data_IF_032646355089
#
_entry.id   IF_032646355089
#
_cell.length_a   1.000
_cell.length_b   1.000
_cell.length_c   1.000
_cell.angle_alpha   90.00
_cell.angle_beta   90.00
_cell.angle_gamma   90.00
#
_symmetry.space_group_name_H-M   'P 1'
#
loop_
_entity.id
_entity.type
_entity.pdbx_description
1 polymer ?
#
# COMPACT_ATOMS: atom_id res chain seq x y z
N UNK A 1 -2.49 27.91 20.14
CA UNK A 1 -3.26 26.59 20.38
C UNK A 1 -3.59 26.08 19.19
N UNK A 2 -4.48 26.72 18.66
CA UNK A 2 -4.95 26.04 17.28
C UNK A 2 -4.15 25.56 16.57
N UNK A 3 -2.58 25.91 16.43
CA UNK A 3 -1.56 25.02 15.43
C UNK A 3 -1.06 24.18 15.98
N UNK A 4 -1.61 24.08 17.13
CA UNK A 4 -1.25 22.30 18.02
C UNK A 4 -2.26 21.21 17.43
N UNK A 5 -3.41 21.80 17.50
CA UNK A 5 -4.72 20.95 17.73
C UNK A 5 -4.70 20.71 15.72
N UNK A 6 -4.51 21.47 15.31
CA UNK A 6 -4.37 21.04 14.02
C UNK A 6 -3.04 20.17 12.87
N UNK A 7 -2.16 20.47 14.19
CA UNK A 7 -1.47 19.70 13.59
C UNK A 7 -1.72 17.93 14.01
N UNK A 8 -2.11 17.73 15.75
CA UNK A 8 -2.69 16.96 15.68
C UNK A 8 -3.42 15.76 14.69
N UNK A 9 -4.86 17.02 14.06
CA UNK A 9 -5.67 16.26 14.00
C UNK A 9 -5.33 15.85 11.95
N UNK A 10 -3.87 16.67 11.49
CA UNK A 10 -3.25 16.45 10.46
C UNK A 10 -2.23 15.16 10.62
N UNK A 11 -1.76 14.39 11.59
CA UNK A 11 -0.98 13.60 12.21
C UNK A 11 -2.13 12.28 12.27
N UNK A 12 -3.22 12.43 13.24
CA UNK A 12 -4.13 11.47 12.96
C UNK A 12 -4.90 11.12 11.51
N UNK A 13 -5.33 12.12 11.13
CA UNK A 13 -5.30 11.51 9.43
C UNK A 13 -4.46 10.66 9.23
N UNK A 14 -3.58 10.91 8.88
CA UNK A 14 -2.05 10.74 7.89
C UNK A 14 -1.80 9.35 8.60
N UNK A 15 -1.57 9.08 9.93
CA UNK A 15 -1.85 7.26 10.51
C UNK A 15 -2.90 6.84 10.33
N UNK A 16 -4.16 7.21 10.57
CA UNK A 16 -5.41 6.83 9.47
C UNK A 16 -5.35 6.17 8.64
N UNK A 17 -5.00 6.64 7.32
CA UNK A 17 -5.05 6.77 6.06
C UNK A 17 -3.40 5.28 6.09
N UNK A 18 -2.21 5.41 6.77
CA UNK A 18 -1.51 4.76 6.89
C UNK A 18 -2.09 3.37 7.30
N UNK A 19 -2.75 3.42 8.09
CA UNK A 19 -3.06 1.90 8.92
C UNK A 19 -4.19 1.33 8.00
N UNK A 20 -5.42 2.22 7.46
CA UNK A 20 -5.88 1.80 6.38
C UNK A 20 -5.71 0.81 5.07
N UNK A 21 -4.30 1.77 4.67
CA UNK A 21 -3.46 1.01 3.44
C UNK A 21 -2.71 0.34 3.80
N UNK A 22 -1.88 0.27 4.94
CA UNK A 22 -0.94 -1.18 5.82
C UNK A 22 -2.16 -1.95 6.11
N UNK A 23 -3.59 -2.28 6.47
CA UNK A 23 -4.28 -3.14 6.66
C UNK A 23 -4.98 -3.83 5.64
N UNK A 24 -5.13 -3.04 4.25
CA UNK A 24 -5.85 -3.13 2.92
C UNK A 24 -4.50 -4.18 2.11
N UNK A 25 -3.34 -3.13 2.04
CA UNK A 25 -2.18 -4.03 1.77
C UNK A 25 -2.02 -5.31 2.11
N UNK A 26 -2.22 -5.53 3.32
CA UNK A 26 -1.71 -7.14 4.40
C UNK A 26 -2.94 -7.95 3.94
N UNK A 27 -4.15 -7.88 3.59
CA UNK A 27 -5.38 -8.51 3.32
C UNK A 27 -5.37 -8.93 1.41
N UNK A 28 -4.48 -8.15 1.21
CA UNK A 28 -4.08 -8.24 -0.28
C UNK A 28 -3.21 -9.18 -1.00
N UNK A 29 -1.90 -9.07 -0.03
CA UNK A 29 -1.12 -9.46 -0.06
C UNK A 29 -1.17 -11.27 0.24
N UNK A 30 -1.84 -11.15 1.44
CA UNK A 30 -2.70 -12.46 1.92
C UNK A 30 -3.46 -13.08 1.31
N UNK A 31 -4.49 -12.72 0.20
CA UNK A 31 -5.30 -13.06 -0.87
C UNK A 31 -4.98 -13.09 -2.28
N UNK A 32 -3.89 -12.66 -2.51
CA UNK A 32 -2.87 -12.52 -3.16
C UNK A 32 -2.06 -14.34 -3.53
N UNK A 33 -1.27 -14.30 -2.01
CA UNK A 33 -0.69 -15.82 -1.75
C UNK A 33 -2.22 -16.39 -1.75
N UNK A 34 -2.85 -16.68 -1.19
CA UNK A 34 -3.82 -18.11 -1.51
C UNK A 34 -4.71 -18.32 -2.41
N UNK A 35 -4.62 -17.44 -3.70
CA UNK A 35 -4.72 -17.92 -4.73
C UNK A 35 -3.95 -18.30 -5.67
N UNK A 36 -2.71 -17.80 -5.61
CA UNK A 36 -1.68 -18.74 -5.88
C UNK A 36 -1.31 -20.18 -5.47
N UNK A 37 -1.58 -20.13 -4.41
CA UNK A 37 -1.62 -21.66 -4.00
C UNK A 37 -2.68 -22.60 -4.35
N UNK A 38 -3.70 -21.80 -4.27
CA UNK A 38 -5.01 -22.90 -5.55
C UNK A 38 -5.26 -23.58 -3.68
N UNK A 39 -5.44 -25.04 -4.06
CA UNK A 39 -5.76 -26.04 -3.72
C UNK A 39 -4.89 -26.68 -3.07
N UNK A 40 -3.17 -26.21 -3.30
CA UNK A 40 -2.36 -26.88 -2.40
C UNK A 40 -2.35 -26.71 -1.15
N UNK A 41 -1.38 -27.27 -0.65
CA UNK A 41 -1.20 -27.62 1.10
C UNK A 41 -0.73 -26.19 1.60
N UNK A 42 -1.44 -25.78 2.70
CA UNK A 42 -0.72 -24.11 3.04
C UNK A 42 0.57 -24.54 3.69
N UNK A 43 1.47 -23.92 3.25
CA UNK A 43 2.93 -24.47 3.75
C UNK A 43 3.59 -23.23 5.01
N UNK A 44 2.53 -22.81 5.39
CA UNK A 44 2.81 -22.04 6.84
C UNK A 44 1.97 -22.39 7.76
N UNK A 45 2.71 -22.17 9.08
CA UNK A 45 1.85 -21.53 10.31
C UNK A 45 0.83 -20.65 10.26
N UNK A 46 -0.77 -20.62 10.88
CA UNK A 46 -1.56 -19.50 10.17
C UNK A 46 -0.39 -17.87 11.32
N UNK A 47 -0.17 -18.11 12.40
CA UNK A 47 0.35 -16.89 12.90
C UNK A 47 1.33 -16.40 11.81
N UNK A 48 2.02 -17.35 11.35
CA UNK A 48 3.67 -16.83 11.08
C UNK A 48 2.89 -16.28 9.52
N UNK A 49 2.17 -16.88 8.91
CA UNK A 49 1.50 -16.32 7.35
C UNK A 49 0.33 -14.94 7.53
N UNK A 50 -0.02 -14.82 8.55
CA UNK A 50 -0.79 -13.12 8.89
C UNK A 50 0.28 -12.17 9.22
N UNK A 51 1.46 -13.04 10.44
CA UNK A 51 2.37 -11.84 10.70
C UNK A 51 3.03 -11.37 9.38
N UNK A 52 3.75 -12.56 8.50
CA UNK A 52 4.85 -11.63 7.45
C UNK A 52 3.64 -11.20 6.16
N UNK A 53 2.51 -11.83 6.11
CA UNK A 53 1.31 -10.65 5.12
C UNK A 53 1.11 -9.31 5.98
N UNK A 54 1.10 -9.23 7.56
CA UNK A 54 1.01 -7.73 7.64
C UNK A 54 2.09 -6.83 7.70
N UNK A 55 3.65 -7.93 8.36
CA UNK A 55 4.61 -6.35 7.97
C UNK A 55 4.88 -6.26 6.05
N UNK A 56 4.79 -7.27 5.05
CA UNK A 56 4.68 -6.85 3.94
C UNK A 56 3.68 -6.00 3.33
N UNK A 57 2.58 -5.96 3.95
CA UNK A 57 1.42 -4.95 3.44
C UNK A 57 2.04 -3.44 4.30
N UNK A 58 2.10 -3.22 5.10
CA UNK A 58 2.47 -2.17 6.10
C UNK A 58 4.11 -1.92 5.61
N UNK A 59 5.00 -2.81 5.24
CA UNK A 59 6.02 -2.35 4.37
C UNK A 59 5.89 -1.32 3.10
N UNK A 60 4.90 -2.12 2.41
CA UNK A 60 4.60 -1.46 1.53
C UNK A 60 3.82 -0.25 1.07
N UNK A 61 3.27 -0.12 2.24
CA UNK A 61 2.46 1.24 2.71
C UNK A 61 3.39 1.88 3.28
N UNK A 62 4.44 2.08 4.29
CA UNK A 62 5.07 2.81 4.26
C UNK A 62 6.04 3.54 3.24
N UNK A 63 6.45 2.06 2.10
CA UNK A 63 7.11 3.24 0.98
C UNK A 63 6.50 3.63 0.54
N UNK A 64 5.21 3.88 0.45
CA UNK A 64 4.18 4.35 -0.69
C UNK A 64 3.90 6.00 0.24
N UNK A 65 3.73 6.06 1.55
CA UNK A 65 4.31 7.00 2.35
C UNK A 65 5.10 7.89 1.95
N UNK A 66 6.30 7.40 2.47
CA UNK A 66 7.63 8.08 2.21
C UNK A 66 7.77 8.54 0.83
N UNK A 67 6.66 8.24 -0.29
CA UNK A 67 7.09 8.72 -1.57
C UNK A 67 6.30 9.60 -2.28
N UNK A 68 5.04 9.35 -1.34
CA UNK A 68 4.04 10.62 -1.50
C UNK A 68 4.66 11.72 -0.45
N UNK A 69 5.24 12.08 0.57
CA UNK A 69 5.43 13.02 1.48
C UNK A 69 6.48 13.51 0.59
N UNK A 70 7.62 12.94 0.88
CA UNK A 70 8.89 13.58 -0.46
C UNK A 70 7.91 14.12 -1.43
N UNK A 71 7.26 13.80 -2.59
CA UNK A 71 6.97 14.09 -3.72
C UNK A 71 6.05 15.71 -3.65
N UNK A 72 5.03 15.63 -2.11
CA UNK A 72 4.42 16.36 -1.76
C UNK A 72 5.47 18.08 -1.53
N UNK A 73 6.24 17.72 -0.61
CA UNK A 73 6.88 18.40 0.31
C UNK A 73 8.49 19.41 -0.98
N UNK A 74 8.66 18.74 -1.84
CA UNK A 74 9.84 18.89 -2.49
C UNK A 74 9.39 19.59 -3.57
N UNK A 75 8.21 19.93 -3.88
CA UNK A 75 7.84 20.71 -5.15
C UNK A 75 6.37 21.62 -4.64
N UNK A 76 6.37 23.11 -4.67
CA UNK A 76 5.22 24.14 -3.99
C UNK A 76 4.05 23.44 -4.57
N UNK A 77 3.81 22.66 -5.51
CA UNK A 77 2.71 22.08 -6.13
C UNK A 77 3.24 20.22 -6.41
N UNK A 78 1.80 19.72 -6.04
CA UNK A 78 1.89 18.56 -6.60
C UNK A 78 2.53 17.77 -7.74
N UNK A 79 3.54 17.19 -7.99
CA UNK A 79 3.94 16.59 -8.54
C UNK A 79 4.11 14.98 -9.06
N UNK A 80 2.90 15.08 -9.67
CA UNK A 80 2.66 13.40 -9.94
C UNK A 80 3.70 12.65 -10.53
N UNK A 81 4.63 13.58 -11.50
CA UNK A 81 5.71 13.07 -12.51
C UNK A 81 7.32 12.62 -11.37
N UNK A 82 6.82 13.22 -10.21
CA UNK A 82 8.40 12.96 -8.78
C UNK A 82 7.59 11.97 -8.32
N UNK A 83 6.53 11.89 -8.16
CA UNK A 83 5.55 10.43 -7.45
C UNK A 83 5.68 9.48 -8.27
N UNK A 84 5.70 9.54 -9.80
CA UNK A 84 5.78 7.98 -10.73
C UNK A 84 7.31 7.33 -10.96
N UNK A 85 8.02 9.43 -10.50
CA UNK A 85 9.99 8.68 -10.63
C UNK A 85 10.14 7.44 -9.12
N UNK A 86 9.68 8.29 -7.96
CA UNK A 86 9.67 7.58 -6.76
C UNK A 86 9.19 6.30 -6.76
N UNK A 87 8.16 6.13 -7.49
CA UNK A 87 7.45 4.79 -7.32
C UNK A 87 8.21 3.98 -8.96
N UNK A 88 9.44 4.16 -9.10
CA UNK A 88 9.93 3.16 -10.04
C UNK A 88 10.49 1.74 -9.31
N UNK A 89 11.01 2.17 -7.91
CA UNK A 89 11.95 1.06 -7.50
C UNK A 89 10.59 -0.08 -6.87
N UNK A 90 9.31 0.53 -6.88
CA UNK A 90 8.30 0.15 -5.87
C UNK A 90 7.79 -1.64 -6.12
N UNK A 91 7.83 -1.85 -7.64
CA UNK A 91 7.74 -3.14 -7.91
C UNK A 91 8.54 -4.31 -7.71
N UNK A 92 9.80 -3.96 -7.89
CA UNK A 92 10.67 -4.57 -7.22
C UNK A 92 11.02 -5.30 -5.59
N UNK A 93 10.98 -3.85 -5.05
CA UNK A 93 10.35 -4.19 -3.65
C UNK A 93 9.53 -4.89 -3.03
N UNK A 94 8.05 -4.80 -3.91
CA UNK A 94 7.11 -5.70 -3.60
C UNK A 94 7.26 -6.83 -4.07
N UNK A 95 7.96 -7.62 -5.36
CA UNK A 95 8.39 -8.56 -5.55
C UNK A 95 9.11 -9.17 -4.57
N UNK A 96 10.27 -8.71 -4.06
CA UNK A 96 11.03 -9.15 -2.95
C UNK A 96 10.20 -9.78 -1.55
N UNK A 97 9.41 -8.27 -1.23
CA UNK A 97 8.83 -8.70 0.10
C UNK A 97 8.17 -9.73 0.18
N UNK A 98 7.59 -9.78 -1.61
CA UNK A 98 6.51 -11.37 -1.44
C UNK A 98 6.95 -12.54 -1.55
N UNK A 99 8.29 -12.58 -2.11
CA UNK A 99 9.24 -13.79 -2.06
C UNK A 99 9.65 -13.97 -0.70
N UNK A 100 10.09 -13.10 0.26
CA UNK A 100 10.35 -12.67 1.66
C UNK A 100 9.72 -13.53 2.54
N UNK A 101 8.44 -13.20 2.41
CA UNK A 101 7.10 -13.06 3.09
C UNK A 101 6.56 -14.64 3.00
N UNK A 102 6.42 -15.28 1.56
CA UNK A 102 6.15 -16.17 1.50
C UNK A 102 7.13 -17.67 0.80
N UNK A 103 8.29 -17.19 0.90
CA UNK A 103 9.41 -18.04 0.92
C UNK A 103 8.95 -19.34 -0.34
N UNK A 104 8.82 -17.75 -1.70
CA UNK A 104 8.35 -18.89 -2.35
C UNK A 104 10.08 -19.11 -3.30
N UNK A 105 11.07 -19.19 -3.20
CA UNK A 105 12.08 -19.11 -3.60
C UNK A 105 12.73 -18.61 -5.32
N UNK A 106 11.60 -18.29 -5.53
CA UNK A 106 11.59 -18.06 -6.89
C UNK A 106 11.19 -16.37 -7.35
N UNK A 107 11.55 -15.66 -7.97
CA UNK A 107 11.12 -14.53 -8.28
C UNK A 107 9.82 -14.10 -9.16
N UNK A 108 10.10 -15.41 -9.90
CA UNK A 108 8.49 -15.07 -10.85
C UNK A 108 7.13 -15.54 -10.46
N UNK A 109 7.37 -16.37 -9.20
CA UNK A 109 6.53 -16.53 -8.60
C UNK A 109 6.13 -15.32 -7.26
N UNK A 110 7.06 -14.51 -7.03
CA UNK A 110 7.09 -13.22 -6.32
C UNK A 110 6.19 -11.64 -7.44
N UNK A 111 6.83 -12.07 -8.19
CA UNK A 111 5.83 -11.30 -9.50
C UNK A 111 4.49 -11.58 -10.06
N UNK A 112 3.90 -13.03 -9.78
CA UNK A 112 2.91 -13.44 -10.26
C UNK A 112 2.39 -12.80 -8.68
N UNK A 113 2.25 -13.23 -7.82
CA UNK A 113 1.84 -12.33 -6.90
C UNK A 113 1.70 -10.88 -6.62
N UNK A 114 2.62 -10.27 -7.51
CA UNK A 114 2.78 -8.78 -7.41
C UNK A 114 1.53 -8.56 -7.83
N UNK A 115 1.60 -8.98 -9.06
CA UNK A 115 0.17 -9.03 -10.21
C UNK A 115 -1.27 -9.10 -9.85
N UNK A 116 -1.11 -10.17 -8.73
CA UNK A 116 -2.53 -10.75 -8.58
C UNK A 116 -3.13 -9.88 -7.13
N UNK A 117 -1.86 -8.96 -6.37
CA UNK A 117 -2.09 -8.04 -5.64
C UNK A 117 -3.03 -6.57 -6.43
N UNK A 118 -1.51 -6.08 -7.04
CA UNK A 118 -2.18 -4.51 -7.72
C UNK A 118 -2.84 -4.81 -8.82
N UNK A 119 -3.35 -5.73 -9.73
CA UNK A 119 -4.58 -5.61 -9.94
C UNK A 119 -6.14 -4.99 -9.88
N UNK A 120 -6.20 -5.94 -8.30
CA UNK A 120 -7.32 -5.49 -7.62
C UNK A 120 -7.05 -3.99 -6.81
N UNK A 121 -5.82 -3.92 -6.75
CA UNK A 121 -5.55 -2.96 -5.48
C UNK A 121 -5.84 -1.21 -7.10
N UNK A 122 -5.48 -1.59 -8.20
CA UNK A 122 -5.87 -0.65 -9.28
C UNK A 122 -7.19 -0.35 -9.73
N UNK A 123 -7.80 -1.49 -9.61
CA UNK A 123 -9.04 -1.52 -9.82
C UNK A 123 -10.23 -0.87 -8.45
N UNK A 124 -9.92 -1.10 -7.36
CA UNK A 124 -10.36 -0.08 -6.32
C UNK A 124 -10.21 0.84 -6.06
N UNK A 125 -8.54 1.30 -6.29
CA UNK A 125 -8.57 2.69 -6.49
C UNK A 125 -9.19 3.87 -7.96
N UNK A 126 -9.49 3.10 -9.22
CA UNK A 126 -9.77 3.45 -9.85
C UNK A 126 -11.92 3.59 -9.67
N UNK A 127 -12.09 3.32 -9.14
CA UNK A 127 -13.07 2.93 -8.98
C UNK A 127 -14.10 4.15 -7.30
N UNK A 128 -12.79 3.84 -6.47
CA UNK A 128 -12.72 4.85 -5.56
C UNK A 128 -12.39 6.17 -6.65
N UNK A 129 -11.76 6.41 -6.90
CA UNK A 129 -11.93 7.58 -7.74
C UNK A 129 -13.21 8.17 -8.55
N UNK A 130 -13.75 7.23 -9.41
CA UNK A 130 -15.09 7.88 -10.07
C UNK A 130 -16.35 7.29 -9.26
N UNK A 131 -16.15 7.46 -8.43
CA UNK A 131 -17.29 7.39 -7.13
C UNK A 131 -16.75 8.52 -5.80
N UNK A 132 -15.71 9.13 -5.53
CA UNK A 132 -15.06 10.02 -5.19
C UNK A 132 -15.49 11.38 -5.52
N UNK A 133 -15.85 12.22 -5.71
CA UNK A 133 -15.93 13.83 -6.01
C UNK A 133 -14.64 13.94 -5.51
N UNK A 134 -13.60 14.49 -6.08
CA UNK A 134 -12.45 14.67 -5.62
C UNK A 134 -12.00 16.48 -4.87
N UNK A 135 -13.30 16.95 -5.66
CA UNK A 135 -13.18 18.28 -5.21
C UNK A 135 -14.54 18.67 -3.60
N UNK A 136 -15.13 17.70 -2.97
CA UNK A 136 -15.63 17.05 -1.75
C UNK A 136 -14.67 16.53 -0.82
N UNK A 137 -14.12 15.87 -1.11
CA UNK A 137 -12.88 15.20 -0.17
C UNK A 137 -11.52 15.99 0.13
N UNK A 138 -11.02 16.94 -0.84
CA UNK A 138 -10.27 18.00 -0.35
C UNK A 138 -10.54 18.60 0.47
N UNK A 139 -11.89 19.44 0.06
CA UNK A 139 -12.58 20.25 1.47
C UNK A 139 -13.02 20.02 2.18
N UNK A 140 -13.00 18.45 2.51
CA UNK A 140 -13.26 17.21 4.07
C UNK A 140 -12.00 17.50 4.54
N UNK A 141 -10.78 17.28 4.02
CA UNK A 141 -9.84 17.13 4.54
C UNK A 141 -8.52 18.59 4.87
N UNK A 142 -8.95 19.38 3.94
CA UNK A 142 -8.38 20.41 4.11
C UNK A 142 -9.23 21.62 3.86
N UNK A 143 -9.90 21.82 5.23
CA UNK A 143 -10.81 23.27 5.37
C UNK A 143 -10.34 24.87 5.31
#
# INVERSE_FOLDING_TARGET
MADLLELLRVLFWYVGVFVVLGGVNSLLAALAFRINLGAAEFPMETREYWTRSFLTGFALSAYIFVVAFFSLILVSRTSYALFGIFMIPYPILAVYLYNWAYALDDLLEGFKLFLLHHVPLLLVLALGFAFINVASFIKFVAP
#
